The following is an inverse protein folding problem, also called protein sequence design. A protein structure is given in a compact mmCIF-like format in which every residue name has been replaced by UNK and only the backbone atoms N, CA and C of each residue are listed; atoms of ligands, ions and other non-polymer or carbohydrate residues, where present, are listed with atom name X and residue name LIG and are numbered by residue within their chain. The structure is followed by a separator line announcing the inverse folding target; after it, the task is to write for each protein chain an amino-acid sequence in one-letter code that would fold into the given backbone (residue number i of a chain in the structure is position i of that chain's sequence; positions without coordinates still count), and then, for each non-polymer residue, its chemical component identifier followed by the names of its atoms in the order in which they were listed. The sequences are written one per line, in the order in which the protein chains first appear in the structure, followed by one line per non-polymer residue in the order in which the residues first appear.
data_IF_303781494594
#
_entry.id   IF_303781494594
#
_cell.length_a   1.000
_cell.length_b   1.000
_cell.length_c   1.000
_cell.angle_alpha   90.00
_cell.angle_beta   90.00
_cell.angle_gamma   90.00
#
_symmetry.space_group_name_H-M   'P 1'
#
loop_
_entity.id
_entity.type
_entity.pdbx_description
1 polymer ?
#
# COMPACT_ATOMS: atom_id res chain seq x y z
N UNK A 1 25.20 -4.49 15.14
CA UNK A 1 25.37 -3.40 14.03
C UNK A 1 25.94 -4.72 12.82
N UNK A 2 25.42 -5.23 11.85
CA UNK A 2 26.03 -6.13 11.33
C UNK A 2 25.78 -5.59 9.94
N UNK A 3 26.58 -6.00 8.79
CA UNK A 3 26.69 -5.78 7.74
C UNK A 3 26.33 -7.18 7.10
N UNK A 4 25.19 -7.01 6.53
CA UNK A 4 24.26 -7.27 5.67
C UNK A 4 24.82 -8.13 3.88
N UNK A 5 24.53 -9.13 4.04
CA UNK A 5 25.16 -9.43 2.45
C UNK A 5 23.83 -9.36 1.86
N UNK A 6 24.03 -9.20 0.80
CA UNK A 6 23.38 -9.07 -0.69
C UNK A 6 22.17 -10.28 -0.57
N UNK A 7 21.14 -10.47 -0.75
CA UNK A 7 20.00 -11.31 -0.77
C UNK A 7 19.57 -11.91 0.67
N UNK A 8 20.05 -11.12 2.07
CA UNK A 8 19.56 -11.69 3.34
C UNK A 8 18.19 -10.56 3.70
N UNK A 9 17.48 -11.43 4.42
CA UNK A 9 15.91 -11.01 4.37
C UNK A 9 15.98 -9.68 5.03
N UNK A 10 17.27 -8.98 5.80
CA UNK A 10 17.29 -7.55 6.54
C UNK A 10 17.57 -6.86 4.77
N UNK A 11 18.65 -7.30 4.05
CA UNK A 11 18.76 -6.78 3.01
C UNK A 11 17.53 -6.50 2.14
N UNK A 12 16.77 -7.29 2.00
CA UNK A 12 15.45 -7.07 1.19
C UNK A 12 14.71 -6.22 1.35
N UNK A 13 14.58 -6.10 2.96
CA UNK A 13 13.25 -5.23 3.81
C UNK A 13 13.82 -3.93 3.28
N UNK A 14 14.89 -3.89 3.93
CA UNK A 14 15.70 -2.33 3.92
C UNK A 14 15.60 -1.86 2.41
N UNK A 15 15.96 -2.61 1.28
CA UNK A 15 15.63 -2.03 -0.46
C UNK A 15 14.58 -1.89 -0.28
N UNK A 16 13.49 -2.82 -0.05
CA UNK A 16 11.77 -2.29 -0.11
C UNK A 16 11.42 -1.15 0.12
N UNK A 17 12.23 -0.64 1.80
CA UNK A 17 11.43 0.24 2.60
C UNK A 17 12.08 1.68 1.98
N UNK A 18 13.49 1.09 0.90
CA UNK A 18 14.23 2.37 0.86
C UNK A 18 13.28 3.03 -0.30
N UNK A 19 13.85 1.72 -1.96
CA UNK A 19 13.05 1.99 -2.84
C UNK A 19 11.60 2.50 -2.68
N UNK A 20 10.63 2.05 -2.06
CA UNK A 20 9.44 2.57 -1.76
C UNK A 20 9.47 4.27 -1.94
N UNK A 21 10.32 4.61 -0.13
CA UNK A 21 9.93 5.84 -0.28
C UNK A 21 10.72 7.09 -1.53
N UNK A 22 11.85 6.10 -2.29
CA UNK A 22 12.33 7.20 -3.23
C UNK A 22 11.38 7.18 -4.36
N UNK A 23 10.79 6.01 -4.58
CA UNK A 23 9.54 6.13 -5.55
C UNK A 23 8.72 7.04 -5.33
N UNK A 24 7.81 7.52 -3.69
CA UNK A 24 7.26 8.12 -3.40
C UNK A 24 7.40 9.61 -3.92
N UNK A 25 8.89 10.00 -3.47
CA UNK A 25 9.70 11.25 -4.16
C UNK A 25 9.69 11.36 -5.46
N UNK A 26 9.73 10.50 -6.07
CA UNK A 26 10.01 10.69 -7.82
C UNK A 26 8.69 10.74 -8.08
N UNK A 27 7.88 9.95 -7.87
CA UNK A 27 6.49 10.12 -8.37
C UNK A 27 5.95 11.16 -8.21
N UNK A 28 6.36 12.25 -6.67
CA UNK A 28 6.14 13.45 -6.59
C UNK A 28 6.54 14.73 -7.45
N UNK A 29 8.05 14.25 -7.32
CA UNK A 29 8.66 15.71 -8.76
C UNK A 29 8.49 15.61 -10.07
N UNK A 30 8.25 13.99 -10.25
CA UNK A 30 7.32 13.89 -11.71
C UNK A 30 6.15 14.70 -12.22
N UNK A 31 5.20 14.46 -11.14
CA UNK A 31 3.91 14.79 -10.78
C UNK A 31 4.29 16.79 -10.80
N UNK A 32 4.99 17.10 -9.77
CA UNK A 32 4.97 18.85 -9.68
C UNK A 32 5.58 19.68 -11.21
N UNK A 33 5.97 18.55 -12.06
CA UNK A 33 7.06 19.55 -12.99
C UNK A 33 5.98 19.04 -14.06
N UNK A 34 5.52 17.95 -14.43
CA UNK A 34 4.67 17.37 -15.89
C UNK A 34 2.66 17.30 -15.53
N UNK A 35 2.63 17.36 -13.99
CA UNK A 35 0.78 17.41 -13.60
C UNK A 35 0.72 16.11 -14.55
N UNK A 36 1.49 15.19 -14.44
CA UNK A 36 1.19 13.59 -15.16
C UNK A 36 1.30 12.73 -13.88
N UNK A 37 0.50 11.71 -13.36
CA UNK A 37 -0.35 10.96 -12.39
C UNK A 37 0.33 9.40 -12.39
N UNK A 38 1.46 8.84 -12.71
CA UNK A 38 1.27 7.57 -13.09
C UNK A 38 0.61 6.88 -11.99
N UNK A 39 -0.20 6.21 -11.83
CA UNK A 39 -0.51 4.85 -10.80
C UNK A 39 -0.65 5.87 -9.16
N UNK A 40 -0.83 7.70 -9.18
CA UNK A 40 -1.32 8.05 -8.33
C UNK A 40 0.10 8.12 -7.62
N UNK A 41 0.95 8.37 -6.40
CA UNK A 41 2.05 8.86 -5.58
C UNK A 41 2.18 7.32 -5.28
N UNK A 42 1.39 6.52 -5.25
CA UNK A 42 2.21 5.11 -4.38
C UNK A 42 3.13 3.96 -5.74
N UNK A 43 2.39 4.10 -7.01
CA UNK A 43 2.55 2.87 -7.61
C UNK A 43 4.07 3.03 -8.40
N UNK A 44 4.39 3.68 -8.51
CA UNK A 44 5.76 3.90 -8.60
C UNK A 44 6.96 3.20 -7.57
N UNK A 45 6.59 3.62 -6.33
CA UNK A 45 7.20 3.42 -5.07
C UNK A 45 6.68 1.36 -4.95
N UNK A 46 6.09 0.95 -4.87
CA UNK A 46 5.47 -0.39 -5.25
C UNK A 46 6.27 -0.95 -6.26
N UNK A 47 6.19 -0.37 -7.49
CA UNK A 47 6.50 -1.09 -8.60
C UNK A 47 7.97 -1.08 -8.34
N UNK A 48 8.57 -0.36 -8.02
CA UNK A 48 10.15 -0.56 -8.09
C UNK A 48 10.69 -1.21 -6.63
N UNK A 49 9.92 -1.12 -5.50
CA UNK A 49 10.39 -2.00 -4.54
C UNK A 49 9.87 -3.49 -4.60
N UNK A 50 9.31 -3.78 -5.59
CA UNK A 50 8.73 -4.89 -6.28
C UNK A 50 9.68 -5.27 -7.11
N UNK A 51 10.73 -4.60 -7.86
CA UNK A 51 11.51 -5.13 -8.99
C UNK A 51 12.26 -6.20 -8.82
N UNK A 52 12.31 -6.59 -7.44
CA UNK A 52 12.86 -7.82 -6.79
C UNK A 52 12.66 -8.98 -7.69
N UNK A 53 11.08 -8.92 -7.79
CA UNK A 53 10.32 -10.03 -8.15
C UNK A 53 9.74 -9.63 -9.70
N UNK A 54 10.16 -9.83 -10.42
CA UNK A 54 9.85 -8.73 -11.59
C UNK A 54 8.66 -9.83 -12.38
N UNK A 55 8.05 -10.79 -12.08
CA UNK A 55 7.16 -11.84 -12.43
C UNK A 55 6.03 -11.01 -12.04
N UNK A 56 5.74 -10.73 -10.70
CA UNK A 56 4.90 -9.63 -9.70
C UNK A 56 4.37 -8.85 -10.62
N UNK A 57 5.34 -7.83 -10.94
CA UNK A 57 5.47 -6.36 -11.61
C UNK A 57 4.41 -6.78 -12.58
N UNK A 58 5.30 -7.37 -13.52
CA UNK A 58 4.34 -7.86 -15.07
C UNK A 58 3.01 -8.21 -14.75
N UNK A 59 2.82 -8.76 -14.27
CA UNK A 59 1.40 -9.57 -13.60
C UNK A 59 0.34 -8.18 -13.34
N UNK A 60 0.95 -7.68 -12.47
CA UNK A 60 0.31 -6.00 -11.71
C UNK A 60 0.44 -5.41 -13.19
N UNK A 61 1.35 -5.12 -13.77
CA UNK A 61 0.77 -4.21 -15.32
C UNK A 61 0.16 -4.99 -16.11
N UNK A 62 -0.09 -6.07 -16.58
CA UNK A 62 -0.69 -7.12 -17.49
C UNK A 62 -2.74 -6.95 -16.78
N UNK A 63 -2.47 -7.08 -15.49
CA UNK A 63 -4.11 -6.71 -14.79
C UNK A 63 -4.24 -5.23 -14.95
N UNK A 64 -3.43 -4.68 -14.71
CA UNK A 64 -3.90 -3.13 -14.91
C UNK A 64 -4.37 -2.73 -16.39
N UNK A 65 -3.44 -3.40 -17.44
CA UNK A 65 -3.83 -3.55 -19.01
C UNK A 65 -5.38 -3.45 -19.15
N UNK A 66 -5.88 -4.99 -17.83
CA UNK A 66 -6.80 -5.66 -18.57
C UNK A 66 -8.04 -4.81 -17.96
N UNK A 67 -7.85 -4.28 -16.83
CA UNK A 67 -8.71 -3.56 -16.09
C UNK A 67 -9.16 -2.34 -16.83
N UNK A 68 -8.35 -1.70 -17.30
CA UNK A 68 -8.08 -0.58 -18.31
C UNK A 68 -9.18 -0.73 -19.68
N UNK A 69 -8.74 -2.21 -20.26
CA UNK A 69 -9.54 -2.45 -21.78
C UNK A 69 -10.79 -3.15 -21.24
N UNK A 70 -11.22 -3.62 -19.84
CA UNK A 70 -12.58 -4.26 -19.69
C UNK A 70 -13.32 -2.52 -19.43
N UNK A 71 -12.12 -1.60 -18.62
CA UNK A 71 -13.51 -0.44 -18.46
C UNK A 71 -13.70 0.06 -19.83
N UNK A 72 -12.48 0.34 -20.55
CA UNK A 72 -12.85 0.95 -22.26
C UNK A 72 -13.88 0.35 -23.40
N UNK A 73 -13.70 -0.94 -22.78
CA UNK A 73 -14.27 -1.29 -23.89
C UNK A 73 -15.82 -2.02 -24.00
N UNK A 74 -16.09 -2.34 -22.52
CA UNK A 74 -16.96 -2.97 -21.87
C UNK A 74 -18.24 -1.88 -21.03
N UNK A 75 -17.41 -1.52 -19.95
CA UNK A 75 -18.08 -0.85 -19.18
C UNK A 75 -18.40 0.58 -19.73
N UNK A 76 -17.63 1.54 -20.12
CA UNK A 76 -17.97 2.97 -20.59
C UNK A 76 -18.93 2.55 -21.70
N UNK A 77 -19.44 1.63 -22.60
CA UNK A 77 -20.15 1.50 -23.44
C UNK A 77 -21.40 0.94 -22.59
N UNK A 78 -21.76 0.42 -21.51
CA UNK A 78 -22.98 0.16 -20.74
C UNK A 78 -23.36 1.55 -20.01
N UNK A 79 -22.31 2.19 -19.03
CA UNK A 79 -22.43 3.08 -18.13
C UNK A 79 -21.38 4.42 -18.08
N UNK A 80 -21.55 5.54 -17.76
CA UNK A 80 -20.68 6.34 -17.61
C UNK A 80 -20.03 6.28 -16.03
N UNK A 81 -19.48 5.26 -15.32
CA UNK A 81 -18.84 5.67 -14.27
C UNK A 81 -18.05 7.09 -13.99
N UNK A 82 -18.21 7.45 -12.83
CA UNK A 82 -17.77 8.25 -11.86
C UNK A 82 -16.05 8.35 -11.69
N UNK A 83 -15.39 9.13 -11.83
CA UNK A 83 -13.71 8.95 -11.78
C UNK A 83 -13.80 7.79 -10.23
N UNK A 84 -14.33 8.08 -9.52
CA UNK A 84 -14.39 7.01 -8.09
C UNK A 84 -14.46 5.89 -8.19
N UNK A 85 -15.49 5.45 -8.88
CA UNK A 85 -16.22 4.22 -9.86
C UNK A 85 -15.30 3.37 -10.50
N UNK A 86 -14.12 4.06 -11.58
CA UNK A 86 -13.38 3.63 -12.04
C UNK A 86 -12.24 3.13 -11.68
N UNK A 87 -11.55 3.76 -10.70
CA UNK A 87 -11.24 3.17 -9.59
C UNK A 87 -11.12 1.94 -8.99
N UNK A 88 -12.48 2.06 -8.14
CA UNK A 88 -13.09 1.03 -7.33
C UNK A 88 -13.29 -0.40 -8.28
N UNK A 89 -13.50 0.30 -9.55
CA UNK A 89 -13.21 -1.27 -10.31
C UNK A 89 -12.06 -1.73 -10.67
N UNK A 90 -11.49 -0.74 -10.94
CA UNK A 90 -10.32 -1.21 -11.14
C UNK A 90 -9.63 -2.27 -9.95
N UNK A 91 -9.72 -1.62 -8.97
CA UNK A 91 -9.32 -2.50 -7.25
C UNK A 91 -10.45 -3.65 -7.52
N UNK A 92 -11.45 -4.20 -7.95
CA UNK A 92 -11.61 -5.29 -7.68
C UNK A 92 -11.59 -6.46 -9.16
N UNK A 93 -11.14 -5.74 -9.99
CA UNK A 93 -10.10 -6.31 -11.56
C UNK A 93 -9.20 -6.69 -10.55
N UNK A 94 -8.18 -5.67 -10.04
CA UNK A 94 -7.37 -6.48 -9.13
C UNK A 94 -7.01 -7.57 -7.95
N UNK A 95 -8.34 -7.26 -7.18
CA UNK A 95 -8.44 -8.36 -6.12
C UNK A 95 -8.87 -9.74 -7.04
N UNK A 96 -9.80 -9.47 -7.95
CA UNK A 96 -9.69 -10.97 -9.10
C UNK A 96 -8.99 -11.37 -9.97
N UNK A 97 -7.83 -10.95 -10.33
CA UNK A 97 -6.94 -11.39 -11.02
C UNK A 97 -5.67 -11.62 -9.95
N UNK A 98 -5.56 -11.30 -9.23
CA UNK A 98 -4.44 -11.07 -7.97
C UNK A 98 -4.75 -12.77 -7.39
N UNK A 99 -6.08 -12.56 -7.05
CA UNK A 99 -6.58 -14.06 -6.48
C UNK A 99 -6.56 -15.01 -7.37
N UNK A 100 -6.79 -15.16 -8.36
CA UNK A 100 -6.52 -15.68 -9.57
C UNK A 100 -5.10 -16.16 -9.66
N UNK A 101 -4.37 -15.00 -10.00
CA UNK A 101 -2.78 -15.14 -9.69
C UNK A 101 -1.83 -16.29 -8.60
N UNK A 102 -2.69 -16.21 -7.53
CA UNK A 102 -2.18 -16.82 -6.50
C UNK A 102 -2.58 -18.18 -6.75
N UNK A 103 -3.58 -18.36 -6.70
CA UNK A 103 -4.47 -19.99 -7.52
C UNK A 103 -3.06 -20.43 -8.68
N UNK A 104 -2.95 -20.07 -9.00
CA UNK A 104 -1.90 -20.06 -10.61
C UNK A 104 -0.31 -20.45 -9.67
N UNK A 105 0.17 -19.57 -9.08
CA UNK A 105 1.05 -19.76 -8.73
C UNK A 105 1.88 -21.00 -7.61
N UNK A 106 0.55 -21.49 -7.39
CA UNK A 106 0.84 -22.26 -6.24
C UNK A 106 0.80 -23.61 -7.27
N UNK A 107 0.74 -23.57 -8.31
CA UNK A 107 0.43 -24.21 -9.24
C UNK A 107 1.83 -24.73 -10.12
N UNK A 108 2.65 -23.71 -10.13
CA UNK A 108 3.73 -23.33 -10.53
C UNK A 108 5.39 -23.57 -10.01
N UNK A 109 5.53 -24.45 -10.36
CA UNK A 109 7.05 -24.67 -9.87
C UNK A 109 7.95 -23.34 -9.69
N UNK A 110 8.02 -23.25 -8.66
CA UNK A 110 9.62 -22.38 -8.42
C UNK A 110 8.78 -20.90 -8.12
N UNK A 111 7.47 -20.48 -8.16
CA UNK A 111 6.98 -18.83 -7.64
C UNK A 111 6.58 -19.19 -6.29
N UNK A 112 7.87 -19.52 -5.65
CA UNK A 112 7.63 -19.62 -3.74
C UNK A 112 7.75 -18.37 -2.89
N UNK A 113 8.04 -16.92 -4.16
CA UNK A 113 7.89 -15.51 -2.92
C UNK A 113 6.81 -15.01 -3.44
N UNK A 114 6.23 -15.15 -2.19
CA UNK A 114 4.52 -14.65 -2.06
C UNK A 114 4.34 -12.87 -1.39
N UNK A 115 5.80 -12.41 -0.90
CA UNK A 115 6.37 -11.28 0.01
C UNK A 115 5.29 -9.90 -0.39
N UNK A 116 4.34 -9.89 -1.96
CA UNK A 116 3.71 -8.54 -1.98
C UNK A 116 2.79 -8.96 -2.34
N UNK A 117 1.79 -9.97 -2.20
CA UNK A 117 0.59 -10.15 -2.74
C UNK A 117 -0.32 -8.59 -2.39
N UNK A 118 -0.44 -8.22 -1.26
CA UNK A 118 -1.16 -6.88 -0.80
C UNK A 118 -0.77 -5.81 -1.87
N UNK A 119 0.54 -5.74 -2.40
CA UNK A 119 0.78 -4.57 -3.35
C UNK A 119 0.30 -5.04 -4.68
N UNK A 120 0.14 -6.16 -4.88
CA UNK A 120 -0.41 -6.45 -6.44
C UNK A 120 -2.10 -6.04 -6.19
N UNK A 121 -3.09 -5.76 -5.21
CA UNK A 121 -4.43 -5.47 -4.85
C UNK A 121 -4.67 -3.88 -5.26
N UNK A 122 -3.56 -3.18 -4.10
CA UNK A 122 -3.99 -1.51 -4.63
C UNK A 122 -3.64 -1.25 -6.04
N UNK A 123 -1.93 -1.36 -6.46
CA UNK A 123 -1.62 -0.77 -7.71
C UNK A 123 -2.60 -0.75 -9.37
N UNK A 124 -2.62 -2.10 -9.05
CA UNK A 124 -3.58 -1.98 -10.60
C UNK A 124 -4.94 -1.09 -11.03
N UNK A 125 -5.90 -0.75 -9.48
CA UNK A 125 -6.14 -0.32 -9.46
C UNK A 125 -5.81 1.13 -10.30
N UNK A 126 -5.00 1.63 -9.18
CA UNK A 126 -4.20 3.10 -9.02
C UNK A 126 -3.83 3.04 -10.87
N UNK A 127 -3.16 2.20 -11.29
CA UNK A 127 -2.97 2.77 -12.61
C UNK A 127 -3.92 2.48 -13.34
N UNK A 128 -4.86 1.34 -13.53
CA UNK A 128 -6.17 1.15 -14.20
C UNK A 128 -6.99 2.90 -13.92
N UNK A 129 -7.08 3.80 -13.11
CA UNK A 129 -7.33 4.67 -12.93
C UNK A 129 -6.90 6.07 -13.36
N UNK A 130 -5.12 5.62 -13.58
CA UNK A 130 -4.68 6.66 -14.34
C UNK A 130 -4.48 6.45 -15.75
N UNK A 131 -4.58 5.21 -16.36
CA UNK A 131 -4.69 4.84 -17.82
C UNK A 131 -5.80 5.27 -18.75
N UNK A 132 -6.88 5.07 -17.64
CA UNK A 132 -8.48 5.57 -17.91
C UNK A 132 -8.61 7.01 -18.53
N UNK A 133 -7.97 7.81 -17.49
CA UNK A 133 -7.51 9.36 -17.28
C UNK A 133 -6.80 9.87 -17.86
N UNK A 134 -5.40 9.39 -18.06
CA UNK A 134 -4.70 10.37 -18.57
C UNK A 134 -4.00 9.53 -19.83
N UNK A 135 -4.41 7.95 -20.62
CA UNK A 135 -4.39 7.77 -21.53
C UNK A 135 -2.77 6.63 -21.17
N UNK A 136 -2.70 5.95 -22.24
CA UNK A 136 -2.08 4.98 -22.28
C UNK A 136 -0.26 5.15 -22.41
N UNK A 137 0.17 5.92 -23.21
CA UNK A 137 0.94 6.93 -23.19
C UNK A 137 1.74 7.55 -22.28
N UNK A 138 0.94 8.44 -21.99
CA UNK A 138 0.99 9.52 -20.53
C UNK A 138 1.01 8.68 -19.05
N UNK A 139 1.20 7.18 -19.41
CA UNK A 139 0.80 6.56 -17.54
C UNK A 139 2.11 6.03 -17.73
N UNK A 140 2.30 5.03 -19.15
CA UNK A 140 3.39 3.52 -19.51
C UNK A 140 4.51 4.45 -19.85
N UNK A 141 4.94 5.34 -20.88
CA UNK A 141 5.80 6.08 -20.72
C UNK A 141 6.74 6.38 -19.61
N UNK A 142 6.10 7.26 -18.83
CA UNK A 142 7.02 7.56 -17.45
C UNK A 142 7.15 6.32 -16.20
N UNK A 143 6.62 5.65 -16.49
CA UNK A 143 6.19 4.30 -15.64
C UNK A 143 7.17 3.38 -15.93
N UNK A 144 7.60 3.37 -17.47
CA UNK A 144 8.88 2.30 -17.75
C UNK A 144 9.73 2.69 -17.60
N UNK A 145 10.40 4.22 -17.32
CA UNK A 145 11.95 4.88 -16.75
C UNK A 145 11.92 5.01 -15.28
N UNK A 146 10.67 5.56 -14.73
CA UNK A 146 10.69 5.82 -13.05
C UNK A 146 10.92 4.73 -12.34
N UNK A 147 10.19 3.38 -12.81
CA UNK A 147 10.36 2.32 -12.23
C UNK A 147 11.73 1.78 -11.66
N UNK A 148 12.50 1.29 -13.18
CA UNK A 148 13.47 0.69 -13.38
C UNK A 148 15.03 2.15 -12.84
N UNK A 149 14.62 3.21 -12.97
CA UNK A 149 15.29 4.27 -12.40
C UNK A 149 15.26 4.32 -10.60
N UNK A 150 14.16 4.41 -10.39
CA UNK A 150 14.12 4.23 -8.94
C UNK A 150 14.46 3.40 -7.94
N UNK A 151 14.42 1.99 -8.64
CA UNK A 151 14.87 0.33 -8.67
C UNK A 151 16.36 0.32 -8.39
N UNK A 152 16.92 1.26 -9.12
CA UNK A 152 18.47 0.95 -9.29
C UNK A 152 18.86 2.13 -8.22
N UNK A 153 18.53 3.24 -8.04
CA UNK A 153 18.70 4.18 -7.05
C UNK A 153 18.21 3.71 -5.33
N UNK A 154 17.57 3.07 -5.45
CA UNK A 154 17.52 2.22 -3.89
C UNK A 154 18.04 1.27 -3.73
N UNK A 155 18.42 0.35 -4.82
CA UNK A 155 19.60 -0.46 -4.65
C UNK A 155 20.79 -0.22 -4.35
N UNK A 156 21.13 1.01 -5.29
CA UNK A 156 22.63 2.00 -4.92
C UNK A 156 22.35 2.53 -3.27
N UNK A 157 21.52 3.05 -2.89
CA UNK A 157 21.41 4.03 -1.49
C UNK A 157 21.05 2.18 -0.80
N UNK A 158 20.80 1.20 -0.15
CA UNK A 158 20.74 0.29 0.57
C UNK A 158 21.99 -0.57 0.46
N UNK A 159 22.72 -0.43 -0.62
CA UNK A 159 23.97 -0.83 -0.94
C UNK A 159 25.10 0.11 0.18
N UNK A 160 24.91 1.16 0.11
CA UNK A 160 25.60 2.07 0.45
C UNK A 160 25.05 2.08 1.74
N UNK A 161 23.84 1.77 2.35
CA UNK A 161 24.07 2.08 3.76
C UNK A 161 24.25 0.31 4.17
N UNK A 162 24.00 -0.58 3.81
CA UNK A 162 24.81 -1.90 3.99
C UNK A 162 26.39 -2.34 3.84
N UNK A 163 26.88 -1.41 3.04
CA UNK A 163 28.33 -1.75 3.46
C UNK A 163 29.23 -0.49 3.63
N UNK A 164 28.77 1.03 3.74
CA UNK A 164 29.57 1.73 3.83
C UNK A 164 28.94 2.45 5.33
N UNK A 165 27.63 2.20 5.87
CA UNK A 165 27.32 3.25 7.17
C UNK A 165 26.49 1.63 7.75
N UNK A 166 26.57 0.54 8.28
CA UNK A 166 26.04 -0.35 9.13
C UNK A 166 24.47 0.03 9.50
N UNK A 167 23.88 0.71 8.73
CA UNK A 167 22.25 1.60 9.33
C UNK A 167 21.46 0.38 9.80
N UNK A 168 21.90 -0.44 9.27
CA UNK A 168 20.67 -1.60 8.55
C UNK A 168 19.93 -1.58 10.34
N UNK A 169 18.26 -1.65 9.64
CA UNK A 169 17.53 -1.29 10.99
C UNK A 169 16.46 -2.66 10.97
N UNK A 170 16.61 -3.45 9.65
CA UNK A 170 15.41 -4.48 9.59
C UNK A 170 16.05 -5.40 10.39
N UNK A 171 17.58 -6.01 11.04
CA UNK A 171 17.72 -6.89 11.56
C UNK A 171 17.46 -6.82 12.94
N UNK A 172 17.18 -5.09 13.62
CA UNK A 172 16.89 -5.59 14.74
C UNK A 172 15.64 -5.43 14.88
N UNK A 173 14.38 -5.37 14.11
CA UNK A 173 13.06 -5.06 14.51
C UNK A 173 12.28 -6.25 13.39
N UNK A 174 12.56 -7.05 12.48
CA UNK A 174 12.02 -7.68 11.74
C UNK A 174 12.17 -9.15 11.60
N UNK A 175 11.98 -10.15 11.21
CA UNK A 175 11.62 -11.24 11.24
C UNK A 175 10.85 -11.85 10.23
N UNK A 176 11.52 -13.26 10.03
CA UNK A 176 10.53 -13.55 8.17
C UNK A 176 9.46 -15.05 8.90
N UNK A 177 8.89 -14.80 10.53
CA UNK A 177 8.38 -15.82 10.88
C UNK A 177 6.61 -15.52 11.15
N UNK A 178 6.03 -13.97 10.95
CA UNK A 178 5.36 -13.45 10.66
C UNK A 178 3.98 -13.38 10.08
N UNK A 179 4.37 -14.09 8.76
CA UNK A 179 3.65 -13.95 7.41
C UNK A 179 2.60 -15.22 7.39
N UNK A 180 1.50 -15.14 7.33
CA UNK A 180 0.87 -15.86 6.79
C UNK A 180 0.11 -15.29 5.74
N UNK A 181 1.14 -15.25 4.77
CA UNK A 181 0.95 -14.79 3.21
C UNK A 181 -0.93 -15.18 2.65
N UNK A 182 -1.21 -15.96 2.63
CA UNK A 182 -2.64 -16.25 2.23
C UNK A 182 -3.46 -15.21 2.89
N UNK A 183 -3.75 -15.83 4.09
CA UNK A 183 -4.88 -14.88 4.75
C UNK A 183 -4.57 -13.16 4.60
N UNK A 184 -3.03 -12.63 4.44
CA UNK A 184 -3.16 -11.37 4.52
C UNK A 184 -3.68 -10.62 2.84
N UNK A 185 -3.75 -11.83 1.82
CA UNK A 185 -4.64 -11.49 0.74
C UNK A 185 -5.77 -11.53 0.79
N UNK A 186 -6.43 -12.53 1.40
CA UNK A 186 -7.69 -12.81 1.68
C UNK A 186 -8.36 -11.56 2.12
N UNK A 187 -7.96 -11.22 3.57
CA UNK A 187 -8.55 -10.20 4.54
C UNK A 187 -8.37 -8.75 3.55
N UNK A 188 -7.29 -8.70 2.88
CA UNK A 188 -7.16 -6.88 2.29
C UNK A 188 -7.66 -7.71 1.18
N UNK A 189 -7.95 -8.17 0.25
CA UNK A 189 -9.15 -8.18 -0.69
C UNK A 189 -10.57 -8.26 -0.36
N UNK A 190 -11.07 -8.97 0.70
CA UNK A 190 -11.95 -8.71 1.50
C UNK A 190 -12.15 -6.90 1.97
N UNK A 191 -11.78 -6.48 2.64
CA UNK A 191 -11.18 -4.90 2.88
C UNK A 191 -11.23 -4.22 1.77
N UNK A 192 -10.65 -4.54 1.11
CA UNK A 192 -11.11 -3.49 -0.69
C UNK A 192 -12.73 -3.78 -1.05
N UNK A 193 -13.18 -4.99 -1.21
CA UNK A 193 -14.33 -5.30 -1.80
C UNK A 193 -15.00 -3.91 -0.94
N UNK A 194 -15.67 -4.71 0.61
CA UNK A 194 -16.20 -3.77 1.55
C UNK A 194 -16.13 -2.63 1.81
N UNK A 195 -14.94 -1.78 1.65
CA UNK A 195 -14.24 -0.33 1.46
C UNK A 195 -15.27 0.04 0.27
N UNK A 196 -15.27 -0.85 -0.95
CA UNK A 196 -15.75 -0.30 -2.21
C UNK A 196 -17.22 0.04 -1.94
N UNK A 197 -17.65 -0.88 -1.18
CA UNK A 197 -19.31 -1.16 -1.20
C UNK A 197 -19.73 -0.07 0.05
N UNK A 198 -19.03 0.36 0.96
CA UNK A 198 -18.97 1.19 1.91
C UNK A 198 -18.93 2.35 1.18
N UNK A 199 -17.84 2.77 0.44
CA UNK A 199 -17.62 4.12 -0.39
C UNK A 199 -18.74 4.53 -1.23
N UNK A 200 -18.71 3.45 -2.30
CA UNK A 200 -20.10 3.44 -3.33
C UNK A 200 -21.16 3.26 -3.33
N UNK A 201 -21.47 1.83 -2.52
CA UNK A 201 -22.83 1.32 -2.17
C UNK A 201 -24.09 1.69 -1.27
N UNK A 202 -23.22 2.30 -0.01
CA UNK A 202 -24.18 2.47 1.24
C UNK A 202 -24.47 3.73 0.60
N UNK A 203 -25.96 3.81 0.71
CA UNK A 203 -27.27 4.71 0.50
C UNK A 203 -26.37 6.00 0.30
N UNK A 204 -27.04 6.66 -0.39
CA UNK A 204 -26.85 8.33 -1.09
C UNK A 204 -26.58 9.55 -0.14
N UNK A 205 -26.96 9.49 0.96
CA UNK A 205 -27.18 10.12 1.76
C UNK A 205 -25.56 10.19 3.04
N UNK A 206 -25.08 9.48 3.02
CA UNK A 206 -24.07 9.09 4.44
C UNK A 206 -22.63 9.36 4.62
N UNK A 207 -22.32 9.63 2.73
CA UNK A 207 -20.91 9.95 2.44
C UNK A 207 -19.37 9.62 3.31
N UNK A 208 -19.63 8.32 3.59
CA UNK A 208 -18.71 7.81 4.99
C UNK A 208 -17.06 7.45 4.07
N UNK A 209 -16.03 7.30 4.65
CA UNK A 209 -15.19 6.89 4.53
C UNK A 209 -14.15 6.02 5.02
N UNK A 210 -13.80 5.24 4.79
CA UNK A 210 -12.95 3.94 5.31
C UNK A 210 -11.79 4.27 5.97
N UNK A 211 -10.96 5.40 5.59
CA UNK A 211 -9.57 5.62 6.00
C UNK A 211 -8.63 4.85 5.26
N UNK A 212 -8.88 4.84 3.70
CA UNK A 212 -8.02 3.98 2.87
C UNK A 212 -9.31 2.54 2.56
N UNK A 213 -8.94 1.75 1.44
CA UNK A 213 -9.34 1.00 0.95
C UNK A 213 -8.68 -0.77 1.21
N UNK A 214 -7.48 -0.33 2.40
CA UNK A 214 -6.81 -1.67 2.61
C UNK A 214 -6.88 -1.65 4.25
N UNK A 215 -7.03 -0.68 4.96
CA UNK A 215 -6.91 -0.81 6.36
C UNK A 215 -7.90 -1.47 6.81
N UNK A 216 -9.21 -1.68 6.59
CA UNK A 216 -9.79 -2.54 7.62
C UNK A 216 -9.27 -4.24 7.63
N UNK A 217 -9.08 -4.27 6.35
CA UNK A 217 -8.27 -5.35 6.39
C UNK A 217 -7.01 -5.60 7.21
N UNK A 218 -6.21 -5.08 7.00
CA UNK A 218 -4.49 -5.16 7.32
C UNK A 218 -5.12 -4.78 9.34
N UNK A 219 -5.92 -4.31 9.81
CA UNK A 219 -6.17 -4.17 11.38
C UNK A 219 -7.05 -5.39 11.56
N UNK A 220 -7.67 -5.91 10.49
CA UNK A 220 -8.02 -7.45 11.09
C UNK A 220 -7.08 -8.74 11.25
N UNK A 221 -6.37 -8.30 9.76
CA UNK A 221 -4.88 -9.54 10.01
C UNK A 221 -3.91 -9.18 11.78
N UNK A 222 -3.88 -7.14 12.00
CA UNK A 222 -3.34 -7.37 12.98
C UNK A 222 -3.97 -8.01 14.21
N UNK A 223 -5.24 -7.88 14.10
CA UNK A 223 -6.31 -8.41 15.57
C UNK A 223 -5.29 -10.00 16.41
N UNK A 224 -4.44 -10.41 15.50
CA UNK A 224 -3.52 -12.13 15.67
C UNK A 224 -2.40 -11.67 16.77
N UNK A 225 -1.50 -10.44 16.34
CA UNK A 225 -1.17 -9.34 17.50
C UNK A 225 -1.14 -8.17 18.05
N UNK A 226 -1.59 -7.78 18.92
CA UNK A 226 -2.05 -6.37 19.69
C UNK A 226 -0.85 -5.34 19.61
N UNK A 227 0.17 -5.71 19.46
CA UNK A 227 1.19 -4.97 19.31
C UNK A 227 1.79 -4.18 17.62
N UNK A 228 0.70 -4.72 16.80
CA UNK A 228 0.98 -3.99 15.40
C UNK A 228 -0.37 -2.91 15.24
N UNK A 229 -1.69 -3.28 16.11
CA UNK A 229 -2.95 -2.60 16.34
C UNK A 229 -2.39 -1.18 17.44
N UNK A 230 -1.27 -1.37 18.20
CA UNK A 230 -1.19 -0.07 19.15
C UNK A 230 -0.18 0.32 18.54
N UNK A 231 1.06 -0.07 17.39
CA UNK A 231 1.79 0.87 16.52
C UNK A 231 1.14 1.60 15.28
N UNK A 232 0.44 1.40 14.79
CA UNK A 232 -0.44 1.69 13.95
C UNK A 232 -0.99 2.84 14.55
N UNK A 233 -2.22 2.59 15.59
CA UNK A 233 -2.63 3.67 16.50
C UNK A 233 -1.71 4.58 16.86
N UNK A 234 -0.44 4.37 17.71
CA UNK A 234 0.23 5.51 17.83
C UNK A 234 0.93 6.09 16.70
N UNK A 235 1.16 5.63 15.86
CA UNK A 235 1.64 6.44 14.34
C UNK A 235 0.62 7.22 14.18
N UNK A 236 -0.54 6.89 13.91
CA UNK A 236 -1.46 7.50 13.08
C UNK A 236 -1.88 8.50 13.99
N UNK A 237 -1.32 8.87 15.70
CA UNK A 237 -1.66 9.83 16.61
C UNK A 237 -0.42 10.64 16.18
N UNK A 238 0.85 10.25 16.47
CA UNK A 238 1.97 11.02 16.06
C UNK A 238 1.83 11.71 14.67
N UNK A 239 1.06 11.07 13.87
CA UNK A 239 1.01 11.60 12.22
C UNK A 239 0.00 13.20 12.35
N UNK A 240 -0.83 12.88 13.24
CA UNK A 240 -1.78 14.06 13.10
C UNK A 240 -1.68 14.58 14.17
N UNK A 241 -0.58 14.33 15.24
CA UNK A 241 -0.05 15.80 16.35
C UNK A 241 0.74 16.91 15.55
N UNK A 242 1.48 15.93 15.12
CA UNK A 242 2.45 17.07 13.80
C UNK A 242 1.69 17.55 12.49
N UNK A 243 0.99 16.97 12.11
CA UNK A 243 0.50 17.38 10.64
C UNK A 243 -0.49 18.62 11.16
N UNK A 244 -1.57 18.60 12.08
CA UNK A 244 -2.51 18.86 12.35
C UNK A 244 -2.10 20.84 12.77
N UNK A 245 -1.23 20.34 13.76
CA UNK A 245 -0.95 22.16 14.11
C UNK A 245 0.24 22.95 12.69
N UNK A 246 0.84 21.88 11.83
CA UNK A 246 1.71 22.34 10.97
C UNK A 246 0.14 22.80 9.82
N UNK A 247 -0.45 22.01 9.23
CA UNK A 247 -1.66 22.17 8.24
C UNK A 247 -2.30 23.84 8.67
N UNK A 248 -2.62 24.27 9.70
CA UNK A 248 -2.48 25.33 10.56
C UNK A 248 -2.17 26.91 9.84
N UNK A 249 -0.89 26.31 9.64
CA UNK A 249 0.10 27.48 9.24
C UNK A 249 0.81 26.94 7.75
N UNK A 250 0.55 26.23 7.04
CA UNK A 250 0.85 25.70 5.97
C UNK A 250 0.12 24.81 4.91
N UNK A 251 -1.14 25.60 4.19
CA UNK A 251 -1.90 24.83 3.75
C UNK A 251 -1.90 24.05 2.69
N UNK A 252 -1.57 22.81 2.81
CA UNK A 252 -1.05 21.47 1.70
C UNK A 252 -2.27 21.05 1.37
N UNK A 253 -2.55 21.02 -0.31
CA UNK A 253 -3.98 20.17 -0.91
C UNK A 253 -2.92 19.33 -1.64
N UNK A 254 -3.97 18.27 -1.65
CA UNK A 254 -3.67 17.18 -2.94
C UNK A 254 -2.73 16.40 -2.35
N UNK A 255 -1.78 16.61 -3.89
CA UNK A 255 -0.78 15.18 -3.01
C UNK A 255 0.57 15.92 -2.61
N UNK A 256 0.94 16.91 -2.21
CA UNK A 256 1.46 17.22 -1.62
C UNK A 256 1.66 17.35 -0.07
N UNK A 257 0.11 17.22 0.27
CA UNK A 257 -0.55 16.93 1.37
C UNK A 257 0.14 15.37 1.54
N UNK A 258 -0.62 14.82 0.67
CA UNK A 258 -0.07 13.35 0.95
C UNK A 258 0.88 12.53 0.85
N UNK A 259 2.43 13.38 1.11
CA UNK A 259 3.13 12.98 0.66
C UNK A 259 3.80 12.95 1.89
N UNK A 260 3.60 14.54 2.29
CA UNK A 260 3.91 14.76 3.45
C UNK A 260 3.69 14.05 4.53
N UNK A 261 2.18 13.12 4.92
CA UNK A 261 1.79 12.30 5.48
C UNK A 261 2.35 11.48 4.99
N UNK A 262 2.78 10.72 4.16
CA UNK A 262 3.54 9.40 3.83
C UNK A 262 5.08 9.73 4.58
N UNK A 263 5.73 10.53 4.59
CA UNK A 263 6.73 10.93 4.94
C UNK A 263 6.93 10.81 6.52
N UNK A 264 6.12 11.34 6.60
CA UNK A 264 6.15 11.39 8.56
C UNK A 264 5.66 10.10 9.33
N UNK A 265 4.50 9.31 8.48
CA UNK A 265 3.58 8.10 8.98
C UNK A 265 5.14 7.05 8.62
N UNK A 266 6.19 7.22 7.74
CA UNK A 266 7.28 6.30 7.67
C UNK A 266 8.50 6.60 9.39
N UNK A 267 9.00 7.71 9.36
CA UNK A 267 9.22 7.74 10.54
C UNK A 267 8.77 7.54 11.95
N UNK A 268 7.37 7.71 12.08
CA UNK A 268 6.35 7.17 13.24
C UNK A 268 6.35 5.89 13.03
N UNK A 269 6.30 5.33 12.31
CA UNK A 269 5.86 3.89 12.37
C UNK A 269 7.53 3.14 12.57
N UNK A 270 8.23 3.52 12.03
CA UNK A 270 9.81 3.19 12.36
C UNK A 270 10.07 3.09 13.61
N UNK A 271 9.93 4.76 14.43
CA UNK A 271 10.03 4.79 15.68
C UNK A 271 9.37 3.82 16.51
N UNK A 272 8.23 3.85 16.36
CA UNK A 272 7.45 3.31 17.12
C UNK A 272 7.87 1.67 17.43
N UNK A 273 8.30 0.90 16.10
CA UNK A 273 8.48 -0.91 15.80
C UNK A 273 9.94 -0.64 16.30
N UNK A 274 10.62 0.13 16.32
CA UNK A 274 12.54 0.58 17.28
C UNK A 274 11.66 0.11 18.78
N UNK A 275 10.95 1.29 19.39
CA UNK A 275 10.57 1.26 20.32
C UNK A 275 9.74 -0.09 20.71
N UNK A 276 9.11 -0.97 20.28
CA UNK A 276 8.42 -1.82 20.67
C UNK A 276 8.92 -2.52 20.61
N UNK A 277 10.05 -2.95 19.36
CA UNK A 277 11.41 -4.10 19.65
C UNK A 277 12.31 -4.25 20.87
N UNK A 278 12.46 -3.16 21.22
CA UNK A 278 13.33 -2.34 22.56
C UNK A 278 12.80 -2.82 23.46
N UNK A 279 11.80 -2.25 24.03
CA UNK A 279 11.08 -2.67 25.23
C UNK A 279 9.93 -3.98 25.01
N UNK A 280 9.47 -4.18 23.92
CA UNK A 280 8.30 -5.30 24.49
C UNK A 280 9.22 -7.07 23.99
N UNK A 281 10.29 -6.56 22.54
CA UNK A 281 10.72 -7.89 22.52
C UNK A 281 10.15 -7.97 20.74
N UNK A 282 8.99 -7.15 21.00
CA UNK A 282 7.84 -7.61 19.25
C UNK A 282 9.40 -7.61 18.19
N UNK A 283 8.82 -8.16 17.08
CA UNK A 283 8.86 -8.19 15.87
C UNK A 283 8.08 -8.29 15.01
N UNK A 284 8.41 -7.47 14.09
CA UNK A 284 7.36 -6.89 12.96
C UNK A 284 7.60 -7.67 11.51
N UNK A 285 6.88 -7.93 10.91
CA UNK A 285 7.15 -8.57 9.32
C UNK A 285 8.27 -7.26 8.82
N UNK A 286 8.59 -8.12 7.37
CA UNK A 286 9.46 -7.36 6.85
C UNK A 286 9.41 -6.71 5.51
N UNK A 287 9.22 -7.20 4.13
CA UNK A 287 9.27 -6.46 2.69
C UNK A 287 7.70 -6.03 3.22
N UNK A 288 6.83 -6.92 3.79
CA UNK A 288 5.53 -6.47 3.33
C UNK A 288 5.05 -5.22 4.54
N UNK A 289 5.63 -4.94 5.38
CA UNK A 289 5.60 -3.74 6.15
C UNK A 289 5.28 -2.37 5.66
N UNK A 290 6.01 -2.15 4.71
CA UNK A 290 5.87 -0.67 3.68
C UNK A 290 4.63 -0.45 3.29
N UNK A 291 3.48 -1.52 3.30
CA UNK A 291 2.22 -1.06 3.43
C UNK A 291 1.55 -0.56 4.97
N UNK A 292 1.65 -1.18 5.44
CA UNK A 292 1.57 -1.00 7.47
C UNK A 292 2.42 0.45 7.68
N UNK A 293 3.41 0.51 6.66
CA UNK A 293 3.88 2.27 7.06
C UNK A 293 3.38 3.06 6.15
N UNK A 294 2.36 3.14 5.15
CA UNK A 294 1.87 3.84 4.14
C UNK A 294 0.52 4.03 5.64
N UNK A 295 -0.28 3.38 6.02
CA UNK A 295 -1.48 2.89 6.76
C UNK A 295 -1.77 4.65 7.58
N UNK A 296 -0.81 4.90 8.06
CA UNK A 296 -0.89 5.90 9.07
C UNK A 296 -1.65 7.69 7.96
N UNK A 297 -0.54 7.36 7.40
CA UNK A 297 -1.12 8.57 5.81
C UNK A 297 -2.25 8.30 5.33
N UNK A 298 -2.91 7.15 5.49
CA UNK A 298 -3.92 7.03 4.73
C UNK A 298 -5.03 7.06 5.61
N UNK A 299 -5.22 6.89 6.62
CA UNK A 299 -5.90 7.46 7.29
C UNK A 299 -6.12 8.59 8.17
N UNK A 300 -4.97 9.15 8.33
CA UNK A 300 -4.58 11.02 8.25
C UNK A 300 -5.53 11.33 7.73
N UNK A 301 -4.99 11.21 6.34
CA UNK A 301 -6.02 12.18 5.02
C UNK A 301 -6.82 11.77 5.08
N UNK A 302 -7.62 10.91 5.50
CA UNK A 302 -8.78 10.95 5.08
C UNK A 302 -9.46 11.12 6.86
N UNK A 303 -9.09 11.37 7.77
CA UNK A 303 -9.70 11.90 8.99
C UNK A 303 -9.79 13.65 8.92
N UNK A 304 -8.41 13.88 8.45
CA UNK A 304 -8.48 15.41 7.96
C UNK A 304 -9.43 16.13 7.21
N UNK A 305 -9.27 15.37 6.07
CA UNK A 305 -10.36 15.87 4.97
C UNK A 305 -11.81 15.62 5.40
N UNK A 306 -12.38 14.52 5.77
CA UNK A 306 -13.53 13.95 5.95
C UNK A 306 -14.35 14.42 7.53
N UNK A 307 -13.24 14.24 8.53
CA UNK A 307 -13.38 14.08 9.77
C UNK A 307 -13.59 12.95 10.22
N UNK A 308 -14.15 12.87 11.87
CA UNK A 308 -13.40 12.05 13.00
C UNK A 308 -14.66 11.02 12.52
N UNK A 309 -15.94 11.87 12.60
CA UNK A 309 -16.93 11.01 12.77
C UNK A 309 -17.52 10.04 11.15
N UNK A 310 -17.29 10.38 10.52
CA UNK A 310 -17.38 9.85 8.65
C UNK A 310 -16.53 8.75 8.53
N UNK A 311 -15.03 9.09 9.25
CA UNK A 311 -13.75 8.10 9.02
C UNK A 311 -14.12 6.94 9.55
N UNK A 312 -14.65 7.08 10.72
CA UNK A 312 -14.80 6.03 11.77
C UNK A 312 -15.69 5.09 12.03
N UNK A 313 -16.59 5.94 11.43
CA UNK A 313 -18.11 5.14 10.98
C UNK A 313 -18.20 4.54 9.69
N UNK A 314 -17.58 5.07 8.53
CA UNK A 314 -17.02 4.12 7.39
C UNK A 314 -16.11 3.02 7.44
N UNK A 315 -14.89 3.00 8.50
CA UNK A 315 -14.25 2.27 8.74
C UNK A 315 -14.20 1.05 9.80
N UNK A 316 -15.70 1.69 10.68
CA UNK A 316 -15.98 0.66 11.62
C UNK A 316 -17.20 -0.22 10.57
N UNK A 317 -17.63 0.32 9.83
CA UNK A 317 -18.55 -0.46 8.88
C UNK A 317 -17.94 -1.72 8.20
N UNK A 318 -16.60 -0.87 7.85
CA UNK A 318 -15.60 -2.14 6.69
C UNK A 318 -15.19 -3.10 7.46
N UNK A 319 -14.80 -2.43 8.88
CA UNK A 319 -14.41 -3.28 9.62
C UNK A 319 -15.24 -5.14 10.50
N UNK A 320 -16.11 -4.12 10.61
CA UNK A 320 -17.25 -5.36 10.80
C UNK A 320 -17.60 -6.44 9.96
N UNK A 321 -17.93 -5.77 8.10
CA UNK A 321 -17.36 -6.70 7.35
C UNK A 321 -16.82 -7.76 7.11
N UNK A 322 -15.47 -7.55 7.14
CA UNK A 322 -14.48 -8.00 6.61
C UNK A 322 -14.24 -9.04 8.22
N UNK A 323 -14.38 -8.55 9.31
CA UNK A 323 -14.63 -9.93 10.55
C UNK A 323 -15.33 -10.52 10.40
N UNK A 324 -16.83 -9.98 9.76
CA UNK A 324 -17.77 -11.24 9.67
C UNK A 324 -17.39 -12.23 8.71
N UNK A 325 -16.60 -12.24 7.99
CA UNK A 325 -15.68 -13.25 6.76
C UNK A 325 -14.76 -13.86 7.41
N UNK A 326 -13.48 -12.45 7.80
CA UNK A 326 -11.93 -13.37 8.36
C UNK A 326 -12.18 -13.95 9.70
N UNK A 327 -13.25 -14.02 10.31
CA UNK A 327 -13.04 -14.09 12.46
C UNK A 327 -13.44 -16.25 11.48
N UNK A 328 -14.25 -16.38 10.65
CA UNK A 328 -14.42 -17.90 11.12
C UNK A 328 -13.57 -18.55 9.87
N UNK A 329 -12.95 -17.64 8.99
CA UNK A 329 -11.90 -18.59 8.28
C UNK A 329 -10.34 -18.67 9.32
N UNK A 330 -10.29 -17.75 10.29
CA UNK A 330 -9.29 -17.97 11.25
C UNK A 330 -9.60 -19.12 12.39
N UNK A 331 -10.72 -19.57 12.37
CA UNK A 331 -10.90 -20.11 14.11
C UNK A 331 -10.67 -21.67 12.85
N UNK A 332 -10.42 -22.24 11.39
CA UNK A 332 -10.55 -23.25 10.71
C UNK A 332 -8.76 -23.12 10.38
N UNK A 333 -8.30 -22.57 10.51
CA UNK A 333 -6.71 -22.47 10.24
C UNK A 333 -6.18 -22.50 11.39
#
# INVERSE_FOLDING_TARGET
MTSQTMGSYGFITDYVHLTFLLGLIVSYLYFRRRQISVGGSLAVGYLAAALYMPLNVLVTLLVSMFGYLLIRFVILKIFLPRPRQIFAIGLAVGVVCGGLWLAVSEALPGAQDRGLALVGVIVPGMLCNSLIKQGVVHTLAPLGWMVPVTAVAGLGVTLLTSTVLPLSLADTFTSSDVEPLPLLFLVSALSVLFAVLVQEGTVRNWKLRTGGYVTAGMIIAALTQLSYIAVLAMAVLGVLAVYVPFSRRVPLFGKDRFILLCSLSFVFVTACEIIAAQVWGVRFGGPQNVVFCVLPAIISNDLVQYGVKRTSAGMGLSLAGCAAVAVPVMVWV
#
